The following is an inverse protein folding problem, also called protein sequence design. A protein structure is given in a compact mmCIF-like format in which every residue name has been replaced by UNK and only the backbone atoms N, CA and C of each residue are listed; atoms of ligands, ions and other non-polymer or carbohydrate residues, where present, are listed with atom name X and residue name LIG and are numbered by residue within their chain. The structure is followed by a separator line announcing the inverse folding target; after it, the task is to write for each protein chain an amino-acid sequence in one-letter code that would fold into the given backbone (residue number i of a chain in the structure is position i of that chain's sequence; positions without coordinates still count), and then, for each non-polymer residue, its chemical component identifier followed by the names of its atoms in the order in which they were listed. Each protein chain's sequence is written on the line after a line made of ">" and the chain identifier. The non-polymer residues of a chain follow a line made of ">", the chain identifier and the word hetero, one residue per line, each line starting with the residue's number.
data_IF_678584381272
#
_entry.id   IF_678584381272
#
_cell.length_a   1.000
_cell.length_b   1.000
_cell.length_c   1.000
_cell.angle_alpha   90.00
_cell.angle_beta   90.00
_cell.angle_gamma   90.00
#
_symmetry.space_group_name_H-M   'P 1'
#
loop_
_entity.id
_entity.type
_entity.pdbx_description
1 polymer ?
#
# COMPACT_ATOMS: atom_id res chain seq x y z
N UNK A 1 17.79 1.03 16.87
CA UNK A 1 19.30 0.66 16.95
C UNK A 1 19.25 -0.37 15.57
N UNK A 2 18.77 -1.82 15.44
CA UNK A 2 18.93 -2.40 14.58
C UNK A 2 18.90 -1.93 13.40
N UNK A 3 17.48 -1.40 12.76
CA UNK A 3 17.38 -0.73 11.48
C UNK A 3 18.98 0.09 11.23
N UNK A 4 19.34 0.99 11.96
CA UNK A 4 20.48 2.17 12.07
C UNK A 4 21.93 1.35 11.86
N UNK A 5 21.71 0.26 12.43
CA UNK A 5 23.27 -0.46 12.32
C UNK A 5 23.16 -1.24 10.68
N UNK A 6 22.04 -1.98 10.52
CA UNK A 6 21.81 -2.70 8.98
C UNK A 6 22.00 -1.30 8.07
N UNK A 7 21.77 -0.30 8.13
CA UNK A 7 21.95 0.45 6.89
C UNK A 7 23.08 1.07 6.92
N UNK A 8 24.06 1.33 8.25
CA UNK A 8 25.75 1.55 8.50
C UNK A 8 26.61 0.21 8.26
N UNK A 9 25.77 -0.65 8.19
CA UNK A 9 26.51 -1.81 7.37
C UNK A 9 26.58 -2.39 6.10
N UNK A 10 25.46 -1.83 5.58
CA UNK A 10 25.03 -1.81 3.58
C UNK A 10 25.83 -1.04 3.34
N UNK A 11 25.81 0.65 4.06
CA UNK A 11 26.90 1.79 3.28
C UNK A 11 28.04 1.45 3.57
N UNK A 12 28.68 0.61 4.28
CA UNK A 12 30.21 0.21 4.69
C UNK A 12 30.39 -0.93 3.75
N UNK A 13 29.96 -1.74 2.72
CA UNK A 13 29.92 -2.78 2.23
C UNK A 13 29.41 -2.61 0.67
N UNK A 14 28.87 -0.99 0.89
CA UNK A 14 28.62 -0.99 -0.59
C UNK A 14 26.99 -1.47 -1.44
N UNK A 15 26.70 -1.65 -0.30
CA UNK A 15 25.66 -2.78 -0.86
C UNK A 15 24.12 -1.92 -0.90
N UNK A 16 23.87 -1.66 -1.85
CA UNK A 16 22.60 -0.75 -2.47
C UNK A 16 21.45 -1.27 -1.96
N UNK A 17 20.90 -0.23 -1.56
CA UNK A 17 19.48 -0.55 -0.75
C UNK A 17 17.81 0.10 -1.24
N UNK A 18 18.92 1.23 -1.90
CA UNK A 18 17.47 1.22 -3.20
C UNK A 18 17.74 1.30 -4.19
N UNK A 19 17.37 0.71 -5.04
CA UNK A 19 17.04 0.71 -6.51
C UNK A 19 16.25 1.53 -7.49
N UNK A 20 17.38 2.42 -7.84
CA UNK A 20 16.20 3.81 -8.83
C UNK A 20 16.80 2.91 -10.07
N UNK A 21 16.42 2.51 -10.78
CA UNK A 21 17.02 2.34 -12.19
C UNK A 21 17.32 3.27 -13.45
N UNK A 22 18.42 3.38 -14.00
CA UNK A 22 18.76 4.03 -14.48
C UNK A 22 20.49 4.66 -13.97
N UNK A 23 21.35 4.13 -14.38
CA UNK A 23 23.06 4.63 -14.45
C UNK A 23 22.94 6.01 -13.09
N UNK A 24 24.26 5.41 -13.05
CA UNK A 24 25.35 6.42 -12.53
C UNK A 24 25.45 7.15 -10.85
N UNK A 25 25.99 6.68 -9.63
CA UNK A 25 26.99 7.67 -9.33
C UNK A 25 25.56 8.38 -7.72
N UNK A 26 25.70 7.73 -6.59
CA UNK A 26 25.65 8.03 -5.56
C UNK A 26 25.32 7.24 -4.03
N UNK A 27 26.38 6.97 -3.63
CA UNK A 27 26.66 6.18 -2.30
C UNK A 27 26.22 6.91 -1.33
N UNK A 28 24.80 8.15 -1.76
CA UNK A 28 24.03 8.61 -0.91
C UNK A 28 22.79 7.60 -0.07
N UNK A 29 22.45 6.69 -0.63
CA UNK A 29 21.25 5.94 -0.12
C UNK A 29 21.29 5.11 1.24
N UNK A 30 22.10 4.39 1.47
CA UNK A 30 22.54 3.36 2.59
C UNK A 30 22.94 4.70 3.98
N UNK A 31 23.44 5.48 3.95
CA UNK A 31 23.70 6.64 4.79
C UNK A 31 22.43 7.19 5.18
N UNK A 32 21.57 7.95 4.27
CA UNK A 32 19.58 8.08 4.48
C UNK A 32 19.06 7.19 5.11
N UNK A 33 19.45 5.96 5.34
CA UNK A 33 18.91 4.89 5.59
C UNK A 33 19.09 4.78 7.48
N UNK A 34 20.38 4.83 7.44
CA UNK A 34 20.94 5.03 8.97
C UNK A 34 20.90 5.97 9.33
N UNK A 35 20.91 7.31 8.88
CA UNK A 35 20.20 8.30 9.35
C UNK A 35 18.77 8.88 9.83
N UNK A 36 18.08 8.16 8.86
CA UNK A 36 16.87 7.67 9.63
C UNK A 36 16.39 6.88 10.82
N UNK A 37 17.34 5.87 10.78
CA UNK A 37 17.64 4.63 12.04
C UNK A 37 18.17 5.55 12.73
N UNK A 38 19.15 5.85 13.05
CA UNK A 38 19.57 6.88 14.17
C UNK A 38 18.77 7.68 14.91
N UNK A 39 18.20 9.01 13.98
CA UNK A 39 17.25 9.97 14.51
C UNK A 39 16.08 8.89 15.58
N UNK A 40 15.27 7.80 15.17
CA UNK A 40 14.66 7.47 15.19
C UNK A 40 14.41 6.60 16.52
N UNK A 41 16.29 6.05 16.75
CA UNK A 41 16.59 5.80 17.97
C UNK A 41 16.73 7.03 18.99
N UNK A 42 17.43 8.29 18.44
CA UNK A 42 17.62 9.25 19.53
C UNK A 42 15.73 10.06 19.73
N UNK A 43 15.17 9.87 19.17
CA UNK A 43 13.45 10.31 19.42
C UNK A 43 13.14 9.51 20.49
N UNK A 44 13.26 8.41 20.22
CA UNK A 44 12.40 7.02 20.69
C UNK A 44 13.36 7.20 22.44
N UNK A 45 14.38 7.35 22.79
CA UNK A 45 15.46 7.41 23.74
C UNK A 45 14.94 8.83 24.54
N UNK A 46 14.50 9.77 23.91
CA UNK A 46 14.10 10.92 24.47
C UNK A 46 12.49 11.00 25.18
N UNK A 47 11.95 10.27 24.24
CA UNK A 47 10.20 10.17 24.77
C UNK A 47 10.62 8.93 26.22
N UNK A 48 11.76 8.33 26.31
CA UNK A 48 11.76 6.89 26.97
C UNK A 48 12.01 7.99 28.48
N UNK A 49 13.30 8.84 28.55
CA UNK A 49 13.72 9.97 29.31
C UNK A 49 13.06 10.68 29.78
N UNK A 50 12.29 11.56 28.63
CA UNK A 50 11.39 12.82 29.22
C UNK A 50 10.22 12.73 29.13
N UNK A 51 9.26 11.82 28.51
CA UNK A 51 7.82 11.67 28.58
C UNK A 51 7.63 11.80 26.99
N UNK A 52 6.25 11.10 26.80
CA UNK A 52 6.01 11.46 25.36
C UNK A 52 5.39 13.38 25.37
N UNK A 53 5.94 14.56 24.96
CA UNK A 53 5.98 15.37 24.81
C UNK A 53 5.32 15.66 23.50
N UNK A 54 4.80 16.87 23.49
CA UNK A 54 3.91 17.25 21.83
C UNK A 54 5.16 17.02 20.73
N UNK A 55 6.03 18.17 21.12
CA UNK A 55 7.16 18.39 20.15
C UNK A 55 7.76 17.03 19.45
N UNK A 56 7.74 15.80 20.60
CA UNK A 56 8.73 15.11 20.40
C UNK A 56 7.45 13.64 19.62
N UNK A 57 6.06 13.94 20.36
CA UNK A 57 4.69 12.99 18.98
C UNK A 57 4.95 13.48 17.61
N UNK A 58 4.99 14.92 17.36
CA UNK A 58 5.19 15.46 16.24
C UNK A 58 6.79 14.61 15.23
N UNK A 59 8.09 15.00 15.98
CA UNK A 59 8.64 13.87 15.52
C UNK A 59 8.57 12.46 15.66
N UNK A 60 8.44 11.94 16.35
CA UNK A 60 7.94 10.47 16.33
C UNK A 60 6.91 10.37 14.93
N UNK A 61 5.86 11.06 14.70
CA UNK A 61 5.42 11.18 13.32
C UNK A 61 5.68 11.40 11.99
N UNK A 62 6.62 12.81 12.29
CA UNK A 62 7.82 12.69 10.80
C UNK A 62 8.72 11.28 10.78
N UNK A 63 9.26 10.99 11.53
CA UNK A 63 10.20 9.93 11.48
C UNK A 63 9.26 8.42 11.00
N UNK A 64 8.14 8.39 11.63
CA UNK A 64 7.36 7.31 11.22
C UNK A 64 7.19 7.52 9.80
N UNK A 65 6.96 8.75 9.40
CA UNK A 65 6.58 8.56 7.74
C UNK A 65 7.52 8.58 7.13
N UNK A 66 8.68 9.24 7.23
CA UNK A 66 10.18 8.61 6.64
C UNK A 66 10.41 7.26 6.83
N UNK A 67 9.92 6.46 7.66
CA UNK A 67 10.14 4.61 7.52
C UNK A 67 9.03 4.42 7.24
N UNK A 68 8.43 5.02 6.77
CA UNK A 68 6.39 4.10 6.24
C UNK A 68 7.09 4.61 4.30
N UNK A 69 7.60 5.78 3.89
CA UNK A 69 8.19 6.01 2.77
C UNK A 69 8.77 5.13 2.19
N UNK A 70 9.77 4.42 3.14
CA UNK A 70 10.98 3.33 2.83
C UNK A 70 10.32 2.07 2.98
N UNK A 71 9.39 1.56 3.81
CA UNK A 71 8.54 0.40 3.88
C UNK A 71 8.07 0.53 2.46
N UNK A 72 7.68 1.52 1.77
CA UNK A 72 6.23 1.74 0.73
C UNK A 72 6.50 0.51 -0.32
N UNK A 73 7.69 0.42 -0.81
CA UNK A 73 7.73 -0.88 -1.97
C UNK A 73 7.58 -2.67 -1.13
N UNK A 74 7.46 -2.61 -0.10
CA UNK A 74 7.50 -4.02 0.71
C UNK A 74 6.26 -4.47 0.02
N UNK A 75 4.99 -3.82 0.32
CA UNK A 75 4.35 -4.54 -0.68
C UNK A 75 4.21 -5.06 -1.95
N UNK A 76 5.14 -4.24 -2.40
CA UNK A 76 4.99 -4.87 -4.22
C UNK A 76 6.23 -6.13 -3.68
N UNK A 77 7.14 -6.27 -3.02
CA UNK A 77 8.19 -7.19 -2.77
C UNK A 77 7.12 -8.86 -2.54
N UNK A 78 6.42 -8.40 -1.48
CA UNK A 78 5.28 -9.56 -0.37
C UNK A 78 4.44 -10.04 -2.27
N UNK A 79 4.04 -8.70 -2.78
CA UNK A 79 3.39 -9.41 -3.96
C UNK A 79 3.71 -10.40 -4.99
N UNK A 80 5.39 -10.21 -5.39
CA UNK A 80 6.07 -10.65 -6.18
C UNK A 80 6.50 -12.48 -5.73
N UNK A 81 6.85 -12.06 -4.47
CA UNK A 81 7.28 -13.53 -3.74
C UNK A 81 5.62 -14.57 -3.45
N UNK A 82 4.74 -13.36 -3.46
CA UNK A 82 3.42 -14.85 -3.37
C UNK A 82 2.60 -15.03 -4.86
N UNK A 83 3.64 -14.39 -5.54
CA UNK A 83 3.75 -15.13 -6.99
C UNK A 83 5.02 -15.90 -7.71
N UNK A 84 5.47 -16.48 -6.53
CA UNK A 84 6.82 -17.01 -6.65
C UNK A 84 7.82 -16.53 -7.72
N UNK A 85 7.71 -15.06 -7.70
CA UNK A 85 8.66 -14.36 -8.20
C UNK A 85 9.57 -13.85 -6.93
N UNK A 86 11.13 -13.44 -7.65
CA UNK A 86 11.92 -13.34 -6.63
C UNK A 86 12.16 -11.89 -6.28
N UNK A 87 12.66 -11.73 -5.62
CA UNK A 87 12.52 -9.91 -5.18
C UNK A 87 14.18 -9.83 -5.80
N UNK A 88 14.20 -8.46 -6.34
CA UNK A 88 15.26 -7.90 -6.84
C UNK A 88 16.71 -7.50 -6.29
N UNK A 89 16.61 -7.96 -5.05
CA UNK A 89 17.39 -8.05 -3.78
C UNK A 89 16.81 -8.43 -2.39
N UNK A 90 17.33 -9.36 -1.63
CA UNK A 90 17.40 -9.69 -0.77
C UNK A 90 17.57 -8.50 0.50
N UNK A 91 18.86 -7.77 0.06
CA UNK A 91 19.05 -6.72 0.97
C UNK A 91 17.90 -5.74 0.89
N UNK A 92 17.33 -5.31 -0.26
CA UNK A 92 16.32 -4.38 -0.03
C UNK A 92 14.66 -4.68 0.90
N UNK A 93 14.51 -6.03 0.36
CA UNK A 93 13.74 -6.84 0.85
C UNK A 93 13.67 -6.26 2.63
N UNK A 94 14.85 -6.80 3.30
CA UNK A 94 15.15 -6.71 4.73
C UNK A 94 14.95 -5.27 4.95
N UNK A 95 15.61 -4.40 3.96
CA UNK A 95 15.54 -2.96 4.36
C UNK A 95 14.31 -2.63 4.79
N UNK A 96 13.05 -2.62 3.47
CA UNK A 96 11.90 -2.05 3.47
C UNK A 96 10.76 -2.96 4.62
N UNK A 97 10.98 -4.20 4.92
CA UNK A 97 10.72 -5.00 6.20
C UNK A 97 11.26 -4.25 7.59
N UNK A 98 12.46 -4.29 7.97
CA UNK A 98 13.03 -3.05 9.10
C UNK A 98 12.68 -2.24 9.24
N UNK A 99 11.89 -1.42 8.23
CA UNK A 99 11.47 -0.23 8.34
C UNK A 99 9.96 -0.12 8.52
N UNK A 100 9.40 -0.81 8.07
CA UNK A 100 7.66 -1.42 8.52
C UNK A 100 7.81 -1.45 9.74
N UNK A 101 8.60 -2.29 10.29
CA UNK A 101 8.64 -2.66 11.72
C UNK A 101 8.72 -1.21 12.50
N UNK A 102 9.67 -0.61 12.37
CA UNK A 102 9.93 0.59 12.60
C UNK A 102 9.28 1.75 12.90
N UNK A 103 8.57 1.80 11.56
CA UNK A 103 7.35 2.76 11.94
C UNK A 103 6.09 1.85 12.36
N UNK A 104 5.81 1.04 12.35
CA UNK A 104 5.25 0.04 13.37
C UNK A 104 4.84 0.91 14.90
N UNK A 105 6.55 0.53 15.48
CA UNK A 105 6.77 0.85 16.82
C UNK A 105 7.05 1.98 17.07
N UNK A 106 7.25 3.11 16.09
CA UNK A 106 7.33 4.49 16.49
C UNK A 106 5.81 5.09 16.63
N UNK A 107 4.82 4.46 16.25
CA UNK A 107 3.71 4.80 15.67
C UNK A 107 2.99 4.34 16.70
N UNK A 108 3.20 3.27 17.69
CA UNK A 108 2.86 2.83 18.96
C UNK A 108 3.41 3.40 20.14
N UNK A 109 5.08 4.02 19.66
CA UNK A 109 5.04 4.61 20.68
C UNK A 109 4.86 5.98 20.63
N UNK A 110 4.32 6.69 20.09
CA UNK A 110 3.89 7.96 19.91
C UNK A 110 2.58 7.77 20.32
N UNK A 111 1.94 7.05 20.81
CA UNK A 111 0.35 6.56 20.92
C UNK A 111 0.10 6.33 22.41
N UNK A 112 0.93 6.03 23.31
CA UNK A 112 1.01 4.61 24.42
C UNK A 112 0.62 5.28 25.54
N UNK A 113 0.63 7.19 25.56
CA UNK A 113 -0.07 7.77 26.16
C UNK A 113 -1.74 8.00 25.83
N UNK A 114 -2.67 7.00 25.63
CA UNK A 114 -3.67 7.40 25.24
C UNK A 114 -4.32 6.49 25.89
N UNK A 115 -4.50 6.32 27.28
CA UNK A 115 -5.38 5.56 27.38
C UNK A 115 -6.75 6.18 27.80
N UNK A 116 -7.65 4.88 27.17
CA UNK A 116 -9.08 4.89 26.73
C UNK A 116 -9.43 4.33 27.47
N UNK A 117 -10.27 4.80 28.82
CA UNK A 117 -11.26 4.21 29.66
C UNK A 117 -12.78 4.92 29.65
N UNK A 118 -12.88 3.25 28.36
CA UNK A 118 -14.64 3.46 27.74
C UNK A 118 -14.97 1.98 27.49
N UNK A 119 -16.01 1.87 28.09
CA UNK A 119 -16.47 -0.01 27.89
C UNK A 119 -17.67 0.31 27.09
N UNK A 120 -17.88 1.40 27.09
CA UNK A 120 -19.65 1.58 25.90
C UNK A 120 -19.25 1.19 24.41
N UNK A 121 -20.00 0.56 24.50
CA UNK A 121 -19.92 -0.23 22.59
C UNK A 121 -20.99 0.65 22.01
N UNK A 122 -20.48 1.25 20.84
CA UNK A 122 -21.55 1.57 19.64
C UNK A 122 -21.89 0.38 19.15
N UNK A 123 -23.33 1.68 18.88
CA UNK A 123 -24.17 0.41 17.79
C UNK A 123 -23.72 0.36 16.25
N UNK A 124 -23.91 -0.85 15.63
CA UNK A 124 -23.46 -0.80 14.49
C UNK A 124 -24.05 0.39 13.54
N UNK A 125 -23.36 0.68 12.99
CA UNK A 125 -23.95 2.21 11.88
C UNK A 125 -23.32 2.30 10.35
N UNK A 126 -23.86 2.64 9.78
CA UNK A 126 -23.77 3.27 8.31
C UNK A 126 -22.84 4.28 8.35
N UNK A 127 -21.40 4.50 7.81
CA UNK A 127 -20.84 5.53 7.44
C UNK A 127 -21.63 7.18 6.88
N UNK A 128 -21.48 8.12 7.27
CA UNK A 128 -21.60 8.95 6.52
C UNK A 128 -22.03 9.50 5.15
N UNK A 129 -22.80 10.28 4.48
CA UNK A 129 -22.82 10.21 2.82
C UNK A 129 -21.57 10.56 2.43
N UNK A 130 -20.49 11.56 2.47
CA UNK A 130 -19.43 11.73 2.14
C UNK A 130 -18.48 10.86 2.28
N UNK A 131 -18.21 9.64 3.01
CA UNK A 131 -17.21 8.84 3.25
C UNK A 131 -18.23 7.68 2.24
N UNK A 132 -19.48 7.42 1.92
CA UNK A 132 -19.72 6.44 0.98
C UNK A 132 -19.83 7.00 -0.54
N UNK A 133 -19.74 8.31 -0.66
CA UNK A 133 -19.14 8.55 -1.92
C UNK A 133 -17.71 8.46 -2.42
N UNK A 134 -16.82 8.52 -1.29
CA UNK A 134 -15.20 8.42 -1.34
C UNK A 134 -15.42 6.77 -1.99
N UNK A 135 -16.29 6.00 -0.75
CA UNK A 135 -16.04 4.23 -1.32
C UNK A 135 -16.61 4.17 -2.68
N UNK A 136 -17.96 5.11 -3.10
CA UNK A 136 -18.03 4.65 -4.64
C UNK A 136 -17.18 5.47 -5.59
N UNK A 137 -16.52 6.19 -5.47
CA UNK A 137 -15.50 6.65 -6.39
C UNK A 137 -13.82 5.62 -6.28
N UNK A 138 -13.69 5.14 -5.44
CA UNK A 138 -12.76 3.96 -5.09
C UNK A 138 -13.12 3.03 -6.09
N UNK A 139 -14.46 2.42 -5.91
CA UNK A 139 -14.79 1.40 -6.43
C UNK A 139 -14.41 1.63 -8.06
N UNK A 140 -15.38 2.64 -8.49
CA UNK A 140 -15.45 3.01 -9.90
C UNK A 140 -14.05 3.28 -10.57
N UNK A 141 -13.07 3.57 -9.50
CA UNK A 141 -11.49 4.46 -10.26
C UNK A 141 -11.17 3.02 -10.73
N UNK A 142 -11.42 1.56 -10.45
CA UNK A 142 -11.24 -0.01 -11.32
C UNK A 142 -11.88 -0.04 -12.11
N UNK A 143 -12.84 0.46 -12.80
CA UNK A 143 -12.94 0.56 -13.48
C UNK A 143 -12.88 0.73 -15.32
N UNK A 144 -12.08 1.76 -15.52
CA UNK A 144 -11.25 1.53 -16.60
C UNK A 144 -10.09 0.44 -16.65
N UNK A 145 -9.56 -0.06 -14.88
CA UNK A 145 -8.68 -0.86 -15.68
C UNK A 145 -9.47 -2.82 -15.81
N UNK A 146 -10.25 -2.89 -15.36
CA UNK A 146 -10.92 -4.08 -15.54
C UNK A 146 -11.72 -3.79 -16.94
N UNK A 147 -12.01 -2.80 -17.67
CA UNK A 147 -12.22 -2.67 -19.00
C UNK A 147 -11.17 -3.46 -20.31
N UNK A 148 -9.58 -2.43 -19.44
CA UNK A 148 -8.61 -2.60 -20.21
C UNK A 148 -8.33 -4.46 -19.78
N UNK A 149 -8.60 -5.05 -18.76
CA UNK A 149 -8.40 -6.50 -18.97
C UNK A 149 -9.31 -7.43 -19.25
N UNK A 150 -10.88 -6.87 -19.55
CA UNK A 150 -11.73 -7.56 -20.23
C UNK A 150 -11.13 -7.76 -21.59
N UNK A 151 -10.50 -6.10 -22.26
CA UNK A 151 -10.28 -6.28 -23.79
C UNK A 151 -9.20 -7.48 -23.75
N UNK A 152 -8.16 -7.23 -23.23
CA UNK A 152 -6.84 -8.55 -23.12
C UNK A 152 -7.41 -9.74 -23.22
N UNK A 153 -8.24 -10.00 -22.18
CA UNK A 153 -9.06 -11.47 -21.90
C UNK A 153 -9.70 -12.11 -23.04
N UNK A 154 -10.66 -11.27 -24.24
CA UNK A 154 -11.52 -11.41 -25.05
C UNK A 154 -10.31 -11.26 -26.40
N UNK A 155 -8.95 -11.32 -26.13
CA UNK A 155 -8.26 -11.52 -27.16
C UNK A 155 -8.24 -9.90 -28.18
N UNK A 156 -8.66 -9.36 -27.54
CA UNK A 156 -8.63 -8.08 -28.02
C UNK A 156 -7.14 -7.51 -27.86
N UNK A 157 -6.62 -5.73 -28.17
CA UNK A 157 -5.79 -4.77 -28.34
C UNK A 157 -6.13 -3.54 -27.11
N UNK A 158 -5.63 -3.50 -26.59
CA UNK A 158 -5.10 -1.71 -25.45
C UNK A 158 -3.84 -2.11 -25.61
N UNK A 159 -3.70 -0.40 -25.77
CA UNK A 159 -2.50 -0.01 -25.42
C UNK A 159 -0.89 -0.71 -25.92
N UNK A 160 -1.65 -0.83 -27.64
CA UNK A 160 -0.96 -1.43 -28.80
C UNK A 160 -0.41 -3.10 -27.95
N UNK A 161 -0.50 -3.50 -27.53
CA UNK A 161 -0.28 -4.66 -27.07
C UNK A 161 -2.13 -5.99 -26.96
N UNK A 162 -1.96 -6.80 -27.50
CA UNK A 162 -2.76 -8.32 -27.48
C UNK A 162 -2.69 -9.09 -26.23
N UNK A 163 -4.02 -10.06 -26.02
CA UNK A 163 -4.13 -10.55 -25.02
C UNK A 163 -2.75 -11.54 -24.78
N UNK A 164 -2.57 -12.42 -26.24
CA UNK A 164 -1.75 -13.15 -26.27
C UNK A 164 -0.18 -12.60 -25.99
N UNK A 165 0.05 -11.74 -26.44
CA UNK A 165 1.33 -10.81 -26.09
C UNK A 165 1.10 -10.61 -24.36
N UNK A 166 0.33 -10.27 -23.98
CA UNK A 166 0.58 -9.68 -22.49
C UNK A 166 0.74 -11.17 -21.94
N UNK A 167 0.10 -12.34 -22.09
CA UNK A 167 0.01 -13.07 -21.85
C UNK A 167 1.37 -13.79 -21.26
N UNK A 168 2.38 -13.72 -23.24
CA UNK A 168 3.71 -13.97 -22.93
C UNK A 168 4.50 -13.32 -22.26
N UNK A 169 4.24 -12.48 -22.01
CA UNK A 169 4.70 -11.35 -21.02
C UNK A 169 4.68 -11.76 -19.60
N UNK A 170 3.85 -11.99 -19.34
CA UNK A 170 3.69 -12.64 -17.68
C UNK A 170 4.49 -13.91 -17.81
N UNK A 171 4.38 -14.99 -18.36
CA UNK A 171 4.86 -15.56 -18.53
C UNK A 171 6.63 -16.30 -18.47
N UNK A 172 7.06 -15.24 -19.54
CA UNK A 172 8.41 -14.55 -19.22
C UNK A 172 8.82 -14.08 -18.17
N UNK A 173 7.62 -13.14 -17.34
CA UNK A 173 7.97 -12.62 -15.70
C UNK A 173 7.44 -13.93 -14.61
N UNK A 174 7.71 -15.19 -15.57
CA UNK A 174 7.68 -16.00 -14.37
C UNK A 174 6.22 -16.81 -13.79
N UNK A 175 4.90 -16.27 -14.09
CA UNK A 175 3.75 -16.53 -14.12
C UNK A 175 3.92 -17.97 -14.37
N UNK A 176 3.40 -19.09 -13.71
CA UNK A 176 2.94 -20.68 -13.91
C UNK A 176 1.75 -21.25 -13.65
N UNK A 177 1.53 -22.07 -14.16
CA UNK A 177 0.48 -23.08 -13.83
C UNK A 177 -1.08 -22.24 -13.45
N UNK A 178 -1.52 -22.22 -12.58
CA UNK A 178 -2.98 -21.73 -12.15
C UNK A 178 -3.09 -20.19 -12.06
N UNK A 179 -2.10 -19.45 -11.99
CA UNK A 179 -2.49 -17.69 -12.49
C UNK A 179 -1.78 -17.87 -14.09
N UNK A 180 -1.30 -18.71 -14.92
CA UNK A 180 -1.47 -18.44 -16.41
C UNK A 180 -2.59 -18.67 -16.66
N UNK A 181 -2.90 -19.84 -16.62
CA UNK A 181 -4.39 -20.18 -16.61
C UNK A 181 -5.40 -19.06 -16.46
N UNK A 182 -5.22 -18.70 -15.11
CA UNK A 182 -6.04 -17.21 -15.15
C UNK A 182 -6.06 -16.20 -15.35
N UNK A 183 -4.97 -15.97 -15.79
CA UNK A 183 -4.65 -14.70 -16.46
C UNK A 183 -5.05 -14.54 -17.89
N UNK A 184 -5.20 -16.00 -18.70
CA UNK A 184 -5.74 -15.90 -19.75
C UNK A 184 -7.25 -16.28 -19.63
N UNK A 185 -8.14 -15.84 -18.43
CA UNK A 185 -9.49 -15.45 -18.44
C UNK A 185 -9.55 -14.22 -18.04
N UNK A 186 -8.63 -13.34 -18.04
CA UNK A 186 -8.57 -11.90 -17.15
C UNK A 186 -8.21 -11.61 -16.36
N UNK A 187 -8.02 -12.87 -15.34
CA UNK A 187 -8.53 -13.07 -13.61
C UNK A 187 -6.94 -13.02 -12.75
N UNK A 188 -6.77 -12.19 -13.37
CA UNK A 188 -4.72 -12.08 -12.66
C UNK A 188 -4.97 -12.26 -11.37
N UNK A 189 -4.03 -11.72 -10.69
CA UNK A 189 -3.98 -11.84 -9.16
C UNK A 189 -4.19 -10.45 -8.87
N UNK A 190 -4.05 -9.14 -9.96
CA UNK A 190 -4.23 -8.11 -9.54
C UNK A 190 -5.80 -7.77 -9.24
N UNK A 191 -7.02 -8.38 -10.30
CA UNK A 191 -8.07 -8.61 -10.18
C UNK A 191 -8.51 -8.68 -8.85
N UNK A 192 -8.05 -10.03 -8.53
CA UNK A 192 -8.64 -10.48 -7.27
C UNK A 192 -8.06 -9.70 -6.15
N UNK A 193 -7.35 -9.26 -5.83
CA UNK A 193 -6.84 -7.97 -4.80
C UNK A 193 -7.52 -7.03 -5.10
N UNK A 194 -7.93 -5.87 -5.97
CA UNK A 194 -8.95 -5.33 -6.76
C UNK A 194 -10.47 -5.43 -5.83
N UNK A 195 -10.86 -6.67 -5.98
CA UNK A 195 -12.27 -7.25 -5.80
C UNK A 195 -12.22 -7.15 -4.27
N UNK A 196 -11.35 -7.97 -3.46
CA UNK A 196 -11.03 -7.98 -2.50
C UNK A 196 -10.64 -6.97 -1.27
N UNK A 197 -10.27 -5.59 -2.46
CA UNK A 197 -9.97 -4.38 -1.61
C UNK A 197 -11.30 -3.74 -1.94
N UNK A 198 -12.01 -3.89 -2.72
CA UNK A 198 -13.84 -3.41 -2.66
C UNK A 198 -14.10 -4.11 -1.69
N UNK A 199 -14.57 -5.54 -1.92
CA UNK A 199 -14.84 -5.66 -0.60
C UNK A 199 -14.37 -5.23 0.89
N UNK A 200 -13.13 -4.71 0.92
CA UNK A 200 -13.05 -4.54 2.26
C UNK A 200 -13.55 -2.89 2.37
N UNK A 201 -13.05 -2.07 1.44
CA UNK A 201 -13.57 -0.87 1.58
C UNK A 201 -14.80 -0.71 1.79
N UNK A 202 -16.20 -1.45 1.24
CA UNK A 202 -17.69 -1.87 1.71
C UNK A 202 -17.44 -2.31 2.89
N UNK A 203 -16.66 -3.37 3.26
CA UNK A 203 -17.17 -3.39 4.95
C UNK A 203 -16.82 -2.49 6.24
N UNK A 204 -15.85 -1.70 5.47
CA UNK A 204 -15.80 -0.08 6.04
C UNK A 204 -16.73 0.50 5.98
N UNK A 205 -17.62 0.52 4.93
CA UNK A 205 -18.73 1.45 5.19
C UNK A 205 -19.94 0.79 5.40
N UNK A 206 -20.26 -0.24 5.19
CA UNK A 206 -21.44 -0.56 5.94
C UNK A 206 -21.35 -1.28 7.52
N UNK A 207 -22.51 -1.48 7.75
CA UNK A 207 -22.91 -2.24 9.03
C UNK A 207 -22.13 -3.59 9.66
N UNK A 208 -22.09 -4.06 8.05
CA UNK A 208 -21.61 -5.84 8.07
C UNK A 208 -20.21 -5.90 8.16
N UNK A 209 -19.45 -5.20 8.37
CA UNK A 209 -17.80 -4.97 8.38
C UNK A 209 -17.95 -4.73 10.17
N UNK A 210 -19.20 -4.39 10.79
CA UNK A 210 -18.77 -4.69 12.25
C UNK A 210 -19.72 -5.26 12.75
N UNK A 211 -20.54 -6.61 12.15
CA UNK A 211 -21.41 -7.13 12.71
C UNK A 211 -21.29 -8.04 11.57
N UNK A 212 -20.87 -9.52 11.68
CA UNK A 212 -21.24 -10.61 10.84
C UNK A 212 -22.60 -10.55 9.89
N UNK A 213 -22.90 -10.80 8.99
CA UNK A 213 -23.90 -10.58 8.43
C UNK A 213 -24.79 -12.26 7.97
N UNK A 214 -26.32 -12.22 7.70
CA UNK A 214 -26.55 -13.22 7.90
C UNK A 214 -26.17 -14.44 7.20
N UNK A 215 -25.51 -14.45 6.29
CA UNK A 215 -24.77 -15.28 4.95
C UNK A 215 -23.23 -16.25 6.00
N UNK A 216 -22.77 -15.78 6.90
CA UNK A 216 -22.21 -15.97 7.85
C UNK A 216 -22.46 -17.01 9.14
N UNK A 217 -22.88 -18.38 8.24
CA UNK A 217 -23.64 -19.10 9.12
C UNK A 217 -23.20 -19.30 10.60
N UNK A 218 -21.76 -19.42 10.68
CA UNK A 218 -21.44 -19.61 12.12
C UNK A 218 -21.07 -18.35 12.65
N UNK A 219 -20.67 -17.41 12.14
CA UNK A 219 -20.62 -16.07 12.84
C UNK A 219 -21.47 -15.08 12.84
N UNK A 220 -22.56 -15.46 12.37
CA UNK A 220 -24.29 -14.45 12.33
C UNK A 220 -24.18 -13.54 13.76
N UNK A 221 -24.47 -12.45 13.66
CA UNK A 221 -24.79 -11.57 14.37
C UNK A 221 -23.60 -10.75 15.15
N UNK A 222 -22.91 -11.86 15.37
CA UNK A 222 -21.57 -11.63 16.51
C UNK A 222 -20.68 -10.49 15.73
N UNK A 223 -20.21 -9.81 16.91
CA UNK A 223 -19.22 -7.96 16.75
C UNK A 223 -17.93 -8.88 15.72
N UNK A 224 -17.38 -8.21 14.29
CA UNK A 224 -16.53 -8.35 13.92
C UNK A 224 -15.30 -7.70 14.64
N UNK A 225 -14.12 -8.33 15.08
CA UNK A 225 -12.70 -8.00 15.62
C UNK A 225 -12.79 -6.65 15.22
N UNK A 226 -12.41 -4.95 15.95
CA UNK A 226 -11.89 -3.87 15.36
C UNK A 226 -10.87 -4.15 14.41
N UNK A 227 -10.16 -5.21 14.69
CA UNK A 227 -8.73 -4.46 13.82
C UNK A 227 -8.37 -5.71 12.74
N UNK A 228 -9.38 -6.84 12.42
CA UNK A 228 -10.25 -7.28 11.67
C UNK A 228 -10.26 -6.88 9.90
N UNK A 229 -10.98 -5.80 9.77
CA UNK A 229 -10.94 -5.15 8.59
C UNK A 229 -10.00 -3.90 8.89
N UNK A 230 -9.30 -3.55 9.94
CA UNK A 230 -9.16 -2.44 10.14
C UNK A 230 -7.54 -1.88 9.75
N UNK A 231 -6.76 -3.15 10.81
CA UNK A 231 -5.42 -3.93 9.83
C UNK A 231 -4.88 -3.70 8.31
N UNK A 232 -5.79 -4.95 8.12
CA UNK A 232 -5.47 -4.47 6.45
C UNK A 232 -5.86 -3.12 5.20
N UNK A 233 -6.97 -2.35 6.06
CA UNK A 233 -7.32 -1.09 5.34
C UNK A 233 -6.08 -0.23 5.60
N UNK A 234 -5.81 -0.31 6.77
CA UNK A 234 -4.61 0.52 6.83
C UNK A 234 -3.53 0.20 6.10
N UNK A 235 -2.85 -1.05 5.92
CA UNK A 235 -2.03 -1.67 5.03
C UNK A 235 -2.03 -1.43 3.70
N UNK A 236 -3.46 -1.58 3.35
CA UNK A 236 -3.46 -0.76 1.78
C UNK A 236 -3.80 0.49 1.79
N UNK A 237 -4.20 1.26 2.66
CA UNK A 237 -4.20 3.09 2.55
C UNK A 237 -2.84 3.42 2.64
N UNK A 238 -1.93 2.78 3.67
CA UNK A 238 -0.86 3.70 3.67
C UNK A 238 0.13 3.41 2.45
N UNK A 239 0.01 2.06 1.77
CA UNK A 239 0.83 1.44 0.23
C UNK A 239 0.28 2.53 -0.66
N UNK A 240 -0.60 1.79 -0.89
CA UNK A 240 -1.71 2.40 -2.30
C UNK A 240 -2.01 3.97 -2.24
N UNK A 241 -2.37 4.70 -1.61
CA UNK A 241 -2.60 5.88 -1.56
C UNK A 241 -1.28 6.39 -1.90
N UNK A 242 -0.14 7.17 -0.86
CA UNK A 242 0.92 7.37 -1.87
C UNK A 242 1.34 6.96 -3.47
N UNK A 243 1.56 5.22 -3.38
CA UNK A 243 1.87 4.64 -4.77
C UNK A 243 0.89 5.46 -5.83
N UNK A 244 -0.47 5.28 -5.87
CA UNK A 244 -1.06 5.98 -6.75
C UNK A 244 -1.01 7.56 -6.89
N UNK A 245 -0.82 8.38 -5.99
CA UNK A 245 -0.17 9.49 -6.12
C UNK A 245 0.56 10.27 -6.71
N UNK A 246 1.75 9.45 -5.80
CA UNK A 246 3.48 9.61 -6.51
C UNK A 246 3.27 9.31 -7.58
N UNK A 247 2.80 8.03 -8.17
CA UNK A 247 2.71 7.95 -9.58
C UNK A 247 2.03 8.65 -10.33
N UNK A 248 0.90 9.24 -10.28
CA UNK A 248 0.08 10.12 -11.16
C UNK A 248 0.85 11.74 -10.91
N UNK A 249 2.19 12.01 -10.22
CA UNK A 249 2.71 13.34 -10.00
C UNK A 249 3.67 12.65 -10.85
N UNK A 250 4.25 11.36 -11.17
CA UNK A 250 5.18 11.33 -12.02
C UNK A 250 4.77 10.87 -13.16
N UNK A 251 3.64 10.62 -13.56
CA UNK A 251 3.01 10.33 -15.13
C UNK A 251 2.85 11.86 -15.55
N UNK A 252 2.53 12.43 -14.81
CA UNK A 252 2.06 14.24 -14.82
C UNK A 252 3.26 14.83 -15.73
N UNK A 253 4.56 14.49 -15.16
CA UNK A 253 5.76 14.88 -15.29
C UNK A 253 6.21 14.61 -16.65
N UNK A 254 5.92 13.09 -16.63
CA UNK A 254 6.36 12.46 -18.18
C UNK A 254 5.93 13.25 -19.41
N UNK A 255 4.39 13.32 -18.65
CA UNK A 255 3.51 13.71 -19.97
C UNK A 255 3.72 14.83 -20.36
N UNK A 256 4.12 16.10 -19.41
CA UNK A 256 4.62 17.28 -19.66
C UNK A 256 6.13 17.47 -20.38
N UNK A 257 6.46 16.37 -20.19
CA UNK A 257 8.10 16.44 -20.84
C UNK A 257 9.51 16.61 -19.81
N UNK A 258 8.73 16.75 -18.92
CA UNK A 258 9.64 17.60 -17.77
C UNK A 258 10.47 16.02 -16.83
N UNK A 259 9.78 14.93 -17.25
CA UNK A 259 10.47 13.86 -16.95
C UNK A 259 10.89 12.77 -17.98
N UNK A 260 11.59 12.10 -17.87
CA UNK A 260 11.69 10.53 -18.16
C UNK A 260 10.87 9.50 -18.30
N UNK A 261 10.20 8.29 -18.85
CA UNK A 261 9.81 7.41 -18.43
C UNK A 261 10.31 5.91 -19.17
N UNK A 262 10.70 5.06 -18.83
CA UNK A 262 11.58 3.86 -19.93
C UNK A 262 9.98 3.05 -20.68
N UNK A 263 9.82 2.86 -21.91
CA UNK A 263 8.76 2.18 -22.18
C UNK A 263 8.44 0.71 -21.58
N UNK A 264 9.03 -0.01 -21.20
CA UNK A 264 9.55 -1.15 -20.78
C UNK A 264 9.07 -2.16 -21.92
N UNK A 265 7.88 -2.78 -21.50
CA UNK A 265 7.61 -4.19 -22.69
C UNK A 265 6.64 -3.59 -23.47
N UNK A 266 6.20 -2.61 -23.27
CA UNK A 266 4.94 -1.53 -24.41
C UNK A 266 6.27 -1.26 -25.53
N UNK A 267 4.98 -1.35 -26.72
CA UNK A 267 5.53 -0.82 -28.12
C UNK A 267 5.66 1.01 -28.23
N UNK A 268 4.89 1.63 -27.58
CA UNK A 268 5.38 3.35 -27.55
C UNK A 268 5.42 3.45 -25.98
N UNK A 269 5.93 4.54 -25.80
CA UNK A 269 5.55 5.60 -24.55
C UNK A 269 4.45 5.98 -24.55
N UNK A 270 3.58 6.12 -25.53
CA UNK A 270 2.40 6.12 -25.11
C UNK A 270 1.48 5.17 -24.53
N UNK A 271 1.36 3.91 -25.15
CA UNK A 271 1.13 3.30 -24.75
C UNK A 271 1.32 2.62 -23.06
N UNK A 272 2.78 2.79 -22.64
CA UNK A 272 2.93 2.33 -21.41
C UNK A 272 2.56 3.78 -20.56
N UNK A 273 2.36 5.03 -21.06
CA UNK A 273 1.36 5.91 -19.88
C UNK A 273 0.06 5.85 -20.29
N UNK A 274 -0.45 5.10 -21.09
CA UNK A 274 -1.91 4.89 -21.24
C UNK A 274 -2.34 4.04 -20.18
N UNK A 275 -1.94 2.60 -19.80
CA UNK A 275 -1.79 1.72 -18.59
C UNK A 275 -1.04 2.30 -17.60
N UNK A 276 -0.24 3.20 -17.38
CA UNK A 276 0.54 3.82 -16.41
C UNK A 276 -0.92 4.30 -15.38
N UNK A 277 -1.45 5.38 -16.52
CA UNK A 277 -2.29 6.45 -15.92
C UNK A 277 -3.69 5.55 -15.73
N UNK A 278 -4.11 4.84 -16.43
CA UNK A 278 -5.21 3.92 -15.25
C UNK A 278 -4.95 3.10 -14.04
N UNK A 279 -3.57 2.33 -14.15
CA UNK A 279 -3.54 2.04 -12.75
C UNK A 279 -2.94 3.21 -11.79
N UNK A 280 -2.09 3.97 -11.63
CA UNK A 280 -1.55 4.80 -10.65
C UNK A 280 -2.96 5.77 -10.45
N UNK A 281 -3.78 6.08 -11.22
CA UNK A 281 -4.67 6.95 -10.88
C UNK A 281 -6.04 6.18 -10.32
N UNK A 282 -6.09 4.32 -10.35
CA UNK A 282 -6.73 3.59 -9.72
C UNK A 282 -6.52 3.48 -8.32
N UNK A 283 -5.24 3.12 -7.96
CA UNK A 283 -4.57 3.27 -6.95
C UNK A 283 -4.75 4.70 -6.17
N UNK A 284 -4.42 5.70 -7.02
CA UNK A 284 -4.31 6.93 -6.05
C UNK A 284 -6.17 7.40 -5.55
N UNK A 285 -6.91 7.33 -6.22
CA UNK A 285 -8.28 7.12 -5.82
C UNK A 285 -8.90 6.08 -5.14
N UNK A 286 -8.11 4.84 -5.05
CA UNK A 286 -8.59 3.96 -4.19
C UNK A 286 -7.90 4.02 -3.10
N UNK A 287 -6.88 4.36 -3.12
CA UNK A 287 -5.90 4.27 -1.39
C UNK A 287 -6.42 5.74 -0.71
N UNK A 288 -6.99 6.97 -1.62
CA UNK A 288 -7.54 8.00 -0.89
C UNK A 288 -8.66 7.37 0.16
N UNK A 289 -9.60 6.72 -0.96
CA UNK A 289 -11.12 6.42 -0.57
C UNK A 289 -11.03 5.31 0.93
N UNK A 290 -10.20 4.53 0.65
CA UNK A 290 -9.46 3.52 1.98
C UNK A 290 -9.27 3.94 2.87
N UNK A 291 -8.65 5.27 3.22
CA UNK A 291 -7.61 6.06 4.03
C UNK A 291 -9.06 6.91 4.64
N UNK A 292 -10.14 7.51 4.15
CA UNK A 292 -11.35 8.29 4.57
C UNK A 292 -11.81 6.99 5.13
N UNK A 293 -12.38 6.19 5.11
CA UNK A 293 -13.01 4.91 5.05
C UNK A 293 -12.12 4.16 6.51
N UNK A 294 -11.40 4.15 6.88
CA UNK A 294 -10.47 3.61 7.63
C UNK A 294 -10.72 4.45 8.55
N UNK A 295 -10.42 5.82 8.62
CA UNK A 295 -10.60 7.15 9.43
C UNK A 295 -11.94 6.76 10.07
N UNK A 296 -13.18 7.06 8.96
CA UNK A 296 -14.19 6.57 9.59
C UNK A 296 -15.12 5.67 10.39
N UNK A 297 -14.37 4.56 10.44
CA UNK A 297 -14.86 3.36 10.80
C UNK A 297 -13.87 2.98 12.16
N UNK A 298 -12.54 3.53 12.04
CA UNK A 298 -12.00 3.69 13.23
C UNK A 298 -12.69 4.33 14.31
N UNK A 299 -12.79 5.61 13.67
CA UNK A 299 -13.83 6.80 15.17
C UNK A 299 -15.32 6.25 14.98
N UNK A 300 -16.06 5.05 14.40
CA UNK A 300 -17.54 4.98 14.85
C UNK A 300 -17.27 3.65 16.01
N UNK A 301 -16.38 2.92 15.46
CA UNK A 301 -15.71 1.52 16.13
C UNK A 301 -14.99 2.00 17.50
N UNK A 302 -14.71 2.61 17.60
CA UNK A 302 -13.64 3.56 19.26
C UNK A 302 -14.75 3.37 20.48
N UNK A 303 -14.75 2.28 21.59
CA UNK A 303 -15.10 2.82 22.68
C UNK A 303 -15.62 4.41 22.83
N UNK A 304 -17.10 4.22 23.50
CA UNK A 304 -17.19 5.48 23.58
C UNK A 304 -16.66 5.78 25.35
N UNK A 305 -15.55 7.02 25.16
CA UNK A 305 -15.38 7.44 26.56
C UNK A 305 -16.84 8.22 26.97
N UNK A 306 -17.16 8.07 28.61
CA UNK A 306 -18.40 8.33 29.18
C UNK A 306 -17.55 9.91 29.66
#
# INVERSE_FOLDING_TARGET
>A
MLYAGFGLACAMSGTRLLHHGGESGALVPGWAVASVGGLAALVSGAVVRYGPRPALRVLLWLVCALAGITAFSLLMDVITLMFGQGVDSGASAANKALAAVGAVLLAATARSGRLFAGTAVRAPSTAPRLVRLAAWAGTVAFVPYAAMKMVWALGGTFAGITGEEMLAVSERNGASGIFLTLESWGLDPTVLLAVLGVFLLWGLVRPWGQVFPRWTLFLRGRRVPRWLPLAPALLGAATLAPYGVVGVGYLALVTSGAATMRRGDFHSLGDALLVGWVGMTAFAVYGIALTIAARSYWLRTRPACR
#
